data_IF_868233116361
#
_entry.id   IF_868233116361
#
_cell.length_a   1.000
_cell.length_b   1.000
_cell.length_c   1.000
_cell.angle_alpha   90.00
_cell.angle_beta   90.00
_cell.angle_gamma   90.00
#
_symmetry.space_group_name_H-M   'P 1'
#
loop_
_entity.id
_entity.type
_entity.pdbx_description
1 polymer ?
#
# COMPACT_ATOMS: atom_id res chain seq x y z
N UNK A 1 -3.67 15.67 30.61
CA UNK A 1 -3.21 15.56 28.81
C UNK A 1 -4.94 15.56 28.71
N UNK A 2 -5.81 16.33 27.67
CA UNK A 2 -6.34 15.76 27.08
C UNK A 2 -6.41 14.82 26.18
N UNK A 3 -7.25 13.56 26.05
CA UNK A 3 -7.27 12.43 25.38
C UNK A 3 -7.93 12.78 24.25
N UNK A 4 -7.02 12.50 23.23
CA UNK A 4 -7.19 12.76 21.76
C UNK A 4 -7.33 11.36 20.63
N UNK A 5 -7.95 11.84 19.44
CA UNK A 5 -7.93 10.70 18.32
C UNK A 5 -6.61 10.52 17.59
N UNK A 6 -6.09 9.83 17.13
CA UNK A 6 -5.20 9.29 15.56
C UNK A 6 -5.77 8.84 14.78
N UNK A 7 -5.82 9.20 13.74
CA UNK A 7 -6.10 8.52 12.50
C UNK A 7 -5.50 7.68 11.92
N UNK A 8 -4.59 6.51 11.19
CA UNK A 8 -3.82 6.34 10.46
C UNK A 8 -4.02 5.94 9.44
N UNK A 9 -4.00 6.27 8.30
CA UNK A 9 -4.75 6.23 6.53
C UNK A 9 -3.68 5.67 5.97
N UNK A 10 -3.29 4.21 5.48
CA UNK A 10 -2.18 3.85 4.79
C UNK A 10 -3.02 3.84 3.24
N UNK A 11 -2.25 4.33 2.33
CA UNK A 11 -3.01 4.27 0.41
C UNK A 11 -2.11 3.44 -0.04
N UNK A 12 -2.36 1.92 -0.43
CA UNK A 12 -2.16 1.05 -1.00
C UNK A 12 -2.61 0.97 -2.42
N UNK A 13 -1.06 1.04 -3.37
CA UNK A 13 -1.78 1.12 -4.92
C UNK A 13 -0.77 1.19 -5.72
N UNK A 14 -0.86 0.18 -6.73
CA UNK A 14 0.02 0.03 -7.97
C UNK A 14 -0.60 0.18 -8.80
N UNK A 15 0.21 0.85 -9.85
CA UNK A 15 -0.56 0.90 -11.47
C UNK A 15 -0.92 -0.67 -12.07
N UNK A 16 -1.80 -0.90 -12.88
CA UNK A 16 -2.35 -2.22 -13.37
C UNK A 16 -0.98 -2.65 -14.43
N UNK A 17 -0.63 -4.02 -13.83
CA UNK A 17 0.26 -4.61 -14.19
C UNK A 17 -0.37 -6.10 -14.60
N UNK A 18 -0.17 -6.70 -15.59
CA UNK A 18 -0.39 -8.14 -15.93
C UNK A 18 0.36 -8.26 -17.21
N UNK A 19 0.97 -9.31 -17.50
CA UNK A 19 1.97 -10.00 -18.66
C UNK A 19 1.30 -11.40 -18.73
N UNK A 20 1.08 -11.99 -20.03
CA UNK A 20 1.19 -13.94 -20.24
C UNK A 20 2.27 -14.12 -20.09
N UNK A 21 3.20 -13.37 -20.50
CA UNK A 21 4.91 -14.08 -20.15
C UNK A 21 5.26 -13.20 -18.88
N UNK A 22 6.09 -14.23 -18.22
CA UNK A 22 6.08 -14.35 -16.58
C UNK A 22 7.99 -13.34 -17.01
N UNK A 23 8.37 -13.01 -16.01
CA UNK A 23 9.56 -12.24 -15.62
C UNK A 23 10.12 -11.16 -15.81
N UNK A 24 8.50 -9.79 -16.35
CA UNK A 24 8.59 -8.49 -16.33
C UNK A 24 8.95 -8.06 -15.09
N UNK A 25 9.90 -6.86 -15.28
CA UNK A 25 10.43 -6.24 -14.02
C UNK A 25 9.33 -5.57 -13.07
N UNK A 26 8.52 -5.11 -13.86
CA UNK A 26 6.74 -4.60 -13.66
C UNK A 26 5.96 -5.06 -13.02
N UNK A 27 5.75 -6.67 -12.52
CA UNK A 27 5.42 -8.27 -11.82
C UNK A 27 5.93 -8.24 -10.88
N UNK A 28 7.78 -8.10 -10.69
CA UNK A 28 8.11 -7.49 -9.47
C UNK A 28 7.75 -6.81 -8.59
N UNK A 29 6.97 -5.83 -8.89
CA UNK A 29 6.99 -4.73 -8.01
C UNK A 29 5.39 -5.10 -7.00
N UNK A 30 4.79 -5.87 -8.15
CA UNK A 30 3.33 -6.77 -7.01
C UNK A 30 4.07 -7.49 -6.07
N UNK A 31 5.15 -8.67 -6.39
CA UNK A 31 5.48 -10.02 -5.81
C UNK A 31 6.26 -8.91 -4.66
N UNK A 32 6.94 -8.00 -4.55
CA UNK A 32 7.64 -7.22 -3.75
C UNK A 32 6.61 -6.45 -2.90
N UNK A 33 5.62 -5.90 -3.61
CA UNK A 33 4.67 -5.42 -2.60
C UNK A 33 3.82 -6.03 -1.93
N UNK A 34 3.33 -7.43 -2.14
CA UNK A 34 2.72 -8.44 -1.59
C UNK A 34 3.80 -9.03 -0.71
N UNK A 35 5.09 -9.37 -0.62
CA UNK A 35 6.08 -10.05 0.18
C UNK A 35 5.94 -9.06 1.24
N UNK A 36 6.83 -7.44 1.37
CA UNK A 36 7.27 -6.58 1.97
C UNK A 36 6.46 -5.79 2.87
N UNK A 37 4.97 -5.39 1.92
CA UNK A 37 3.90 -4.87 2.76
C UNK A 37 2.82 -5.47 3.00
N UNK A 38 1.98 -5.93 2.13
CA UNK A 38 0.37 -6.48 2.72
C UNK A 38 0.65 -7.87 3.16
N UNK A 39 1.53 -8.87 3.22
CA UNK A 39 1.19 -9.71 3.94
C UNK A 39 1.54 -9.47 5.17
N UNK A 40 2.93 -8.81 5.50
CA UNK A 40 3.20 -8.94 7.06
C UNK A 40 2.15 -7.58 7.22
N UNK A 41 1.51 -6.98 7.08
CA UNK A 41 0.22 -6.12 7.63
C UNK A 41 -0.49 -7.02 7.89
N UNK A 42 -1.63 -7.32 7.26
CA UNK A 42 -2.49 -8.80 7.34
C UNK A 42 -2.09 -9.50 8.88
N UNK A 43 -0.33 -9.95 8.73
CA UNK A 43 0.10 -10.72 9.27
C UNK A 43 -0.24 -9.92 10.89
N UNK A 44 0.35 -8.72 11.06
CA UNK A 44 0.28 -8.25 12.32
C UNK A 44 -1.02 -8.28 12.61
N UNK A 45 -2.00 -7.32 11.79
CA UNK A 45 -3.31 -6.99 12.03
C UNK A 45 -4.19 -8.25 12.66
N UNK A 46 -4.04 -9.23 11.87
CA UNK A 46 -4.67 -10.67 12.61
C UNK A 46 -4.45 -10.96 13.78
N UNK A 47 -3.13 -11.09 14.13
CA UNK A 47 -2.53 -10.89 14.95
C UNK A 47 -2.94 -10.07 16.51
N UNK A 48 -2.81 -9.21 15.85
CA UNK A 48 -3.21 -7.59 16.79
C UNK A 48 -4.92 -7.57 17.47
N UNK A 49 -5.31 -8.34 16.56
CA UNK A 49 -6.99 -8.31 16.72
C UNK A 49 -6.95 -9.52 17.76
N UNK A 50 -6.73 -10.56 17.44
CA UNK A 50 -6.63 -12.02 18.16
C UNK A 50 -5.96 -11.39 19.36
N UNK A 51 -5.47 -10.65 20.28
CA UNK A 51 -4.99 -10.32 21.47
C UNK A 51 -5.81 -9.31 22.35
N UNK A 52 -6.70 -9.60 23.06
CA UNK A 52 -7.59 -9.07 23.95
C UNK A 52 -7.35 -8.22 24.53
N UNK A 53 -6.00 -7.55 24.50
CA UNK A 53 -5.27 -6.34 25.56
C UNK A 53 -5.01 -5.45 24.02
N UNK A 54 -5.70 -5.43 23.26
CA UNK A 54 -5.62 -4.48 21.78
C UNK A 54 -6.51 -4.13 21.48
N UNK A 55 -6.86 -3.03 20.80
CA UNK A 55 -7.48 -2.71 19.76
C UNK A 55 -6.97 -1.91 18.92
N UNK A 56 -6.41 -2.27 18.02
CA UNK A 56 -6.19 -2.27 16.45
C UNK A 56 -7.28 -1.87 15.60
N UNK A 57 -6.87 -0.33 15.09
CA UNK A 57 -8.09 0.27 14.16
C UNK A 57 -7.04 1.27 13.10
N UNK A 58 -6.95 1.01 12.01
CA UNK A 58 -6.73 2.01 11.19
C UNK A 58 -7.38 1.95 9.73
N UNK A 59 -7.45 2.90 8.77
CA UNK A 59 -8.10 3.18 7.55
C UNK A 59 -6.73 2.42 6.40
N UNK A 60 -7.44 1.91 5.37
CA UNK A 60 -6.42 1.15 4.53
C UNK A 60 -7.15 1.67 2.87
N UNK A 61 -6.83 2.60 2.49
CA UNK A 61 -6.87 2.42 0.52
C UNK A 61 -6.73 1.37 0.11
N UNK A 62 -7.67 0.71 -0.64
CA UNK A 62 -6.81 -0.53 -1.56
C UNK A 62 -7.03 0.33 -2.98
N UNK A 63 -6.44 0.49 -3.93
CA UNK A 63 -6.95 0.86 -5.37
C UNK A 63 -7.50 0.10 -5.79
N UNK A 64 -8.47 0.68 -6.78
CA UNK A 64 -8.89 -0.64 -7.40
C UNK A 64 -8.03 -1.57 -8.74
N UNK A 65 -6.91 -1.04 -9.20
CA UNK A 65 -6.10 -1.69 -9.78
C UNK A 65 -5.22 -2.43 -9.23
N UNK A 66 -4.81 -2.71 -7.96
CA UNK A 66 -4.36 -3.30 -6.96
C UNK A 66 -5.18 -4.78 -6.70
N UNK A 67 -6.43 -3.98 -6.22
CA UNK A 67 -7.61 -5.42 -6.18
C UNK A 67 -7.56 -5.88 -7.09
N UNK A 68 -7.93 -6.03 -8.44
CA UNK A 68 -7.76 -6.27 -9.90
C UNK A 68 -6.58 -7.57 -9.50
N UNK A 69 -5.15 -6.99 -9.71
CA UNK A 69 -4.20 -8.01 -9.19
C UNK A 69 -4.07 -8.54 -8.36
N UNK A 70 -4.36 -8.33 -6.98
CA UNK A 70 -4.73 -9.12 -6.07
C UNK A 70 -5.74 -10.27 -6.44
N UNK A 71 -6.36 -10.13 -7.37
CA UNK A 71 -7.49 -10.79 -7.80
C UNK A 71 -7.45 -12.20 -8.73
N UNK A 72 -6.00 -11.53 -9.43
CA UNK A 72 -6.05 -12.01 -10.49
C UNK A 72 -5.02 -13.71 -10.09
N UNK A 73 -5.91 -14.79 -10.98
CA UNK A 73 -4.80 -15.88 -10.66
C UNK A 73 -3.72 -16.26 -11.51
N UNK A 74 -3.27 -15.61 -12.61
CA UNK A 74 -1.75 -15.69 -13.05
C UNK A 74 -0.87 -14.65 -12.19
N UNK A 75 -0.93 -13.60 -11.71
CA UNK A 75 0.40 -12.98 -10.84
C UNK A 75 0.04 -13.35 -9.72
N UNK A 76 -0.95 -14.13 -8.99
CA UNK A 76 -1.22 -14.64 -7.63
C UNK A 76 -0.39 -16.24 -7.69
N UNK A 77 -0.60 -16.42 -8.41
CA UNK A 77 0.04 -18.13 -9.39
C UNK A 77 1.17 -18.59 -8.74
N UNK A 78 2.15 -17.00 -9.71
CA UNK A 78 3.70 -16.60 -9.43
C UNK A 78 4.42 -16.52 -8.45
N UNK A 79 3.37 -16.30 -7.59
CA UNK A 79 4.21 -15.61 -6.35
C UNK A 79 4.68 -16.76 -5.63
N UNK A 80 4.38 -18.13 -5.55
CA UNK A 80 5.11 -19.30 -4.33
C UNK A 80 6.53 -19.04 -5.13
N UNK A 81 6.87 -19.44 -6.71
CA UNK A 81 7.97 -19.69 -7.32
C UNK A 81 8.65 -18.58 -7.42
N UNK A 82 7.92 -17.40 -7.31
CA UNK A 82 8.93 -16.28 -7.15
C UNK A 82 9.92 -15.91 -6.18
N UNK A 83 9.02 -16.06 -4.94
CA UNK A 83 9.39 -16.35 -3.18
C UNK A 83 10.70 -17.23 -3.22
N UNK A 84 10.70 -18.32 -3.69
CA UNK A 84 11.09 -19.76 -3.46
C UNK A 84 12.94 -19.39 -5.19
N UNK A 85 12.69 -18.86 -5.72
CA UNK A 85 13.86 -17.72 -6.29
C UNK A 85 14.49 -17.06 -5.83
N UNK A 86 14.15 -16.49 -4.88
CA UNK A 86 14.51 -15.64 -3.87
C UNK A 86 15.34 -15.83 -2.80
N UNK A 87 15.06 -16.74 -2.40
CA UNK A 87 15.26 -17.79 -0.97
C UNK A 87 16.94 -18.95 -1.32
N UNK A 88 16.73 -19.10 -2.96
CA UNK A 88 18.10 -19.92 -3.57
C UNK A 88 18.92 -18.73 -3.38
N UNK A 89 18.49 -17.69 -4.43
CA UNK A 89 19.53 -16.60 -4.35
C UNK A 89 20.28 -16.02 -3.21
N UNK A 90 19.30 -16.07 -2.30
CA UNK A 90 19.98 -15.56 -0.53
C UNK A 90 21.33 -16.63 -0.59
N UNK A 91 21.24 -17.96 -0.61
CA UNK A 91 22.45 -19.05 -0.47
C UNK A 91 23.78 -18.50 -0.86
N UNK A 92 23.76 -17.64 -1.43
CA UNK A 92 24.68 -16.81 -2.85
C UNK A 92 25.27 -15.65 -1.96
N UNK A 93 24.97 -15.34 -0.66
CA UNK A 93 24.88 -13.94 -0.04
C UNK A 93 26.59 -14.10 0.67
N UNK A 94 27.10 -13.23 0.38
CA UNK A 94 28.61 -13.09 0.63
C UNK A 94 28.70 -13.45 2.44
N UNK A 95 30.01 -14.63 2.82
CA UNK A 95 30.17 -14.34 4.30
C UNK A 95 29.99 -14.15 5.11
N UNK A 96 29.82 -12.30 4.79
CA UNK A 96 30.32 -11.11 5.95
C UNK A 96 28.24 -10.71 6.04
N UNK A 97 27.93 -11.66 5.21
CA UNK A 97 26.08 -11.00 5.14
C UNK A 97 25.16 -12.34 5.33
N UNK A 98 25.92 -13.90 5.62
CA UNK A 98 25.18 -15.16 5.74
C UNK A 98 24.33 -14.56 7.17
N UNK A 99 24.19 -13.65 8.32
CA UNK A 99 23.30 -13.43 9.71
C UNK A 99 22.32 -12.98 8.61
N UNK A 100 22.31 -11.80 8.34
CA UNK A 100 21.36 -10.91 7.64
C UNK A 100 20.92 -11.61 6.27
N UNK A 101 21.04 -12.77 5.52
CA UNK A 101 20.68 -13.52 4.40
C UNK A 101 19.80 -14.69 5.39
N UNK A 102 20.43 -15.37 6.26
CA UNK A 102 19.54 -16.47 7.08
C UNK A 102 18.34 -15.56 7.70
N UNK A 103 18.42 -14.89 8.17
CA UNK A 103 17.39 -13.84 9.08
C UNK A 103 16.50 -13.63 7.94
N UNK A 104 16.73 -13.35 6.58
CA UNK A 104 15.93 -12.80 5.46
C UNK A 104 14.88 -13.63 4.84
N UNK A 105 16.13 -15.05 4.87
CA UNK A 105 15.20 -16.31 4.33
C UNK A 105 14.13 -17.15 4.94
N UNK A 106 14.79 -16.81 6.64
CA UNK A 106 13.60 -17.03 7.69
C UNK A 106 11.92 -16.27 7.55
N UNK A 107 11.91 -15.22 7.33
CA UNK A 107 10.91 -14.19 7.06
C UNK A 107 10.26 -14.40 5.71
N UNK A 108 10.96 -14.66 4.19
CA UNK A 108 10.38 -15.18 3.18
C UNK A 108 9.62 -16.89 3.75
N UNK A 109 10.24 -17.27 4.30
CA UNK A 109 9.76 -18.51 4.42
C UNK A 109 8.12 -18.33 5.11
N UNK A 110 8.51 -17.91 6.54
CA UNK A 110 7.34 -17.22 7.16
C UNK A 110 6.22 -16.93 6.22
N UNK A 111 6.84 -15.96 5.94
CA UNK A 111 5.74 -15.15 4.46
C UNK A 111 4.75 -16.27 3.33
N UNK A 112 5.84 -16.89 2.86
CA UNK A 112 5.59 -17.95 1.98
C UNK A 112 4.38 -18.86 2.89
N UNK A 113 4.18 -19.57 3.96
CA UNK A 113 3.54 -19.91 4.70
C UNK A 113 2.76 -19.51 5.06
N UNK A 114 2.33 -18.12 5.93
CA UNK A 114 0.98 -17.30 5.79
C UNK A 114 0.39 -17.46 4.40
N UNK A 115 0.86 -16.79 3.68
CA UNK A 115 0.27 -17.05 2.11
C UNK A 115 -0.22 -18.37 1.37
N UNK A 116 0.20 -19.19 2.06
CA UNK A 116 -0.07 -20.65 1.65
C UNK A 116 -1.57 -21.06 2.65
N UNK A 117 -1.69 -20.35 4.09
CA UNK A 117 -2.50 -20.35 5.19
C UNK A 117 -3.36 -19.79 4.42
N UNK A 118 -3.63 -18.17 3.39
CA UNK A 118 -4.62 -17.63 3.15
C UNK A 118 -5.20 -18.48 1.85
N UNK A 119 -4.44 -19.61 1.52
CA UNK A 119 -4.69 -20.00 0.52
C UNK A 119 -4.32 -19.15 -1.15
N UNK A 120 -4.07 -18.40 -0.58
CA UNK A 120 -3.04 -17.42 -1.96
C UNK A 120 -3.88 -15.95 -2.19
N UNK A 121 -5.47 -15.95 -1.11
CA UNK A 121 -5.93 -14.94 -1.29
C UNK A 121 -5.93 -13.88 -0.24
N UNK A 122 -5.43 -12.78 -0.29
CA UNK A 122 -5.35 -11.64 0.63
C UNK A 122 -7.07 -11.15 0.88
N UNK A 123 -7.85 -10.35 0.08
CA UNK A 123 -8.73 -9.73 -0.60
C UNK A 123 -10.10 -10.53 0.64
N UNK A 124 -10.11 -11.49 1.16
CA UNK A 124 -10.90 -12.35 1.86
C UNK A 124 -10.13 -12.05 3.00
N UNK A 125 -8.72 -11.77 3.35
CA UNK A 125 -8.23 -11.56 4.43
C UNK A 125 -8.65 -9.88 4.81
N UNK A 126 -8.83 -9.45 3.99
CA UNK A 126 -9.12 -7.55 3.90
C UNK A 126 -10.37 -7.41 4.75
N UNK A 127 -11.53 -8.43 3.91
CA UNK A 127 -12.75 -7.99 4.27
C UNK A 127 -13.01 -8.27 5.87
N UNK A 128 -12.43 -9.56 6.02
CA UNK A 128 -12.45 -10.46 7.37
C UNK A 128 -12.16 -9.05 8.59
N UNK A 129 -11.10 -8.36 8.62
CA UNK A 129 -10.45 -7.41 9.39
C UNK A 129 -11.38 -6.29 9.20
N UNK A 130 -11.77 -6.01 8.16
CA UNK A 130 -13.05 -5.07 8.13
C UNK A 130 -14.52 -5.16 8.76
N UNK A 131 -14.71 -6.41 8.76
CA UNK A 131 -15.95 -6.99 9.18
C UNK A 131 -15.84 -7.04 10.56
N UNK A 132 -14.22 -7.37 11.26
CA UNK A 132 -14.18 -7.28 13.07
C UNK A 132 -13.79 -5.63 13.48
N UNK A 133 -14.07 -4.76 12.48
CA UNK A 133 -14.10 -3.26 12.39
C UNK A 133 -12.62 -3.02 12.78
N UNK A 134 -11.49 -3.83 12.64
CA UNK A 134 -10.26 -3.38 12.72
C UNK A 134 -9.50 -2.20 11.73
N UNK A 135 -10.13 -2.58 10.34
CA UNK A 135 -9.78 -1.90 9.18
C UNK A 135 -10.84 -1.40 8.63
N UNK A 136 -10.91 0.24 8.34
CA UNK A 136 -11.69 0.69 7.66
C UNK A 136 -11.45 0.81 5.71
N UNK A 137 -12.01 0.05 4.99
CA UNK A 137 -11.40 0.27 3.75
C UNK A 137 -11.60 1.28 2.79
N UNK A 138 -10.96 1.86 2.49
CA UNK A 138 -10.90 2.88 0.92
C UNK A 138 -11.44 2.82 -0.10
N UNK A 139 -11.65 3.20 -1.03
CA UNK A 139 -11.26 2.96 -2.22
C UNK A 139 -10.50 4.20 -3.11
N UNK A 140 -10.55 4.07 -3.99
CA UNK A 140 -9.40 5.43 -5.09
C UNK A 140 -9.85 5.36 -6.29
N UNK A 141 -9.66 6.37 -7.32
CA UNK A 141 -10.63 6.61 -8.20
C UNK A 141 -9.95 5.27 -9.16
N UNK A 142 -10.56 4.48 -9.96
CA UNK A 142 -10.48 3.10 -10.68
C UNK A 142 -9.10 3.29 -11.69
N UNK A 143 -8.28 4.15 -12.25
CA UNK A 143 -6.81 3.50 -12.52
C UNK A 143 -6.18 4.51 -11.37
N UNK A 144 -6.40 5.04 -10.50
CA UNK A 144 -5.57 6.19 -9.47
C UNK A 144 -5.30 7.49 -10.87
N UNK A 145 -6.29 7.44 -11.61
CA UNK A 145 -6.35 8.83 -12.64
C UNK A 145 -5.99 10.31 -11.42
N UNK A 146 -6.11 11.35 -11.79
CA UNK A 146 -5.14 12.54 -11.09
C UNK A 146 -6.29 13.70 -12.05
N UNK A 147 -7.60 13.13 -11.01
CA UNK A 147 -9.58 13.44 -11.08
C UNK A 147 -9.10 15.40 -11.62
N UNK A 148 -8.55 16.12 -11.19
CA UNK A 148 -8.17 17.51 -11.80
C UNK A 148 -7.97 17.85 -13.24
N UNK A 149 -7.53 16.91 -13.39
CA UNK A 149 -6.96 17.35 -15.27
C UNK A 149 -7.77 16.18 -15.42
N UNK A 150 -8.52 15.07 -15.16
CA UNK A 150 -9.49 14.56 -15.66
C UNK A 150 -11.30 15.12 -16.10
N UNK A 151 -11.17 16.64 -15.38
CA UNK A 151 -12.86 16.84 -14.99
C UNK A 151 -13.27 17.06 -16.48
N UNK A 152 -12.80 17.42 -17.57
CA UNK A 152 -13.05 17.26 -18.52
C UNK A 152 -13.45 16.60 -19.88
N UNK A 153 -14.02 15.82 -20.06
CA UNK A 153 -15.32 16.00 -19.67
C UNK A 153 -16.05 15.27 -18.80
N UNK A 154 -16.85 15.56 -17.81
CA UNK A 154 -17.03 15.71 -16.23
C UNK A 154 -17.37 13.88 -16.25
N UNK A 155 -17.77 13.09 -17.36
CA UNK A 155 -18.12 11.81 -17.39
C UNK A 155 -16.71 11.19 -16.80
N UNK A 156 -15.46 11.54 -17.61
CA UNK A 156 -14.35 11.06 -17.08
C UNK A 156 -14.18 10.28 -15.55
N UNK A 157 -14.99 11.78 -14.90
CA UNK A 157 -14.23 12.07 -13.54
C UNK A 157 -15.49 11.04 -12.71
N UNK A 158 -16.90 10.80 -12.92
CA UNK A 158 -18.13 10.48 -13.06
C UNK A 158 -16.89 8.81 -13.34
N UNK A 159 -16.72 8.35 -14.09
CA UNK A 159 -16.54 6.95 -14.72
C UNK A 159 -15.53 6.42 -13.16
N UNK A 160 -13.98 7.27 -13.16
CA UNK A 160 -13.42 7.15 -12.11
C UNK A 160 -13.51 6.37 -11.09
N UNK A 161 -14.88 7.42 -10.24
CA UNK A 161 -15.37 7.18 -9.53
C UNK A 161 -16.60 6.11 -9.34
N UNK A 162 -17.28 5.64 -10.35
CA UNK A 162 -18.43 4.68 -10.15
C UNK A 162 -17.34 3.46 -10.44
N UNK A 163 -16.65 3.20 -11.10
CA UNK A 163 -15.96 1.89 -11.57
C UNK A 163 -15.32 1.79 -10.18
N UNK A 164 -14.68 2.55 -9.34
CA UNK A 164 -13.85 2.77 -8.08
C UNK A 164 -15.22 2.12 -7.12
N UNK A 165 -16.31 2.35 -6.47
CA UNK A 165 -17.50 1.87 -6.41
C UNK A 165 -17.73 0.43 -6.34
N UNK A 166 -17.79 0.38 -7.52
CA UNK A 166 -18.33 -1.07 -7.81
C UNK A 166 -17.26 -1.99 -7.97
N UNK A 167 -16.23 -1.70 -8.47
CA UNK A 167 -15.12 -2.53 -8.38
C UNK A 167 -14.76 -3.31 -6.72
N UNK A 168 -15.03 -1.84 -5.61
CA UNK A 168 -14.65 -2.34 -4.52
C UNK A 168 -15.48 -3.39 -3.69
N UNK A 169 -17.21 -2.84 -4.41
CA UNK A 169 -17.90 -3.57 -3.68
C UNK A 169 -17.81 -5.68 -4.62
N UNK A 170 -17.68 -5.43 -5.54
CA UNK A 170 -17.11 -6.83 -6.14
C UNK A 170 -16.60 -7.54 -5.60
N UNK A 171 -15.25 -7.22 -5.11
CA UNK A 171 -13.99 -7.42 -4.34
C UNK A 171 -14.37 -7.67 -2.84
N UNK A 172 -14.56 -6.53 -2.50
CA UNK A 172 -14.71 -6.72 -0.64
C UNK A 172 -16.25 -6.64 0.23
N UNK A 173 -17.15 -6.95 -0.75
CA UNK A 173 -18.79 -7.40 -0.26
C UNK A 173 -19.51 -6.06 -0.18
N UNK A 174 -18.94 -5.19 0.11
CA UNK A 174 -19.83 -3.72 0.46
C UNK A 174 -19.53 -2.21 -0.12
N UNK A 175 -20.52 -1.42 -0.45
CA UNK A 175 -19.79 -0.22 -1.08
C UNK A 175 -19.13 0.77 0.05
N UNK A 176 -17.62 1.38 -0.65
CA UNK A 176 -17.11 1.71 0.83
C UNK A 176 -17.40 3.25 1.01
N UNK A 177 -17.72 3.75 1.62
CA UNK A 177 -17.98 5.23 2.36
C UNK A 177 -16.79 6.16 2.13
N UNK A 178 -15.19 5.85 2.40
CA UNK A 178 -14.48 6.68 1.97
C UNK A 178 -13.59 6.49 0.89
N UNK A 179 -13.04 6.98 0.09
CA UNK A 179 -12.05 7.64 -0.78
C UNK A 179 -10.56 8.20 -0.67
N UNK A 180 -9.65 7.49 -0.94
CA UNK A 180 -8.69 7.83 -1.20
C UNK A 180 -8.67 8.76 -2.60
N UNK A 181 -8.85 10.45 -2.45
CA UNK A 181 -8.41 11.12 -4.07
C UNK A 181 -6.85 10.54 -4.57
N UNK A 182 -7.03 10.29 -5.66
CA UNK A 182 -5.61 10.54 -6.50
C UNK A 182 -4.56 11.54 -6.56
N UNK A 183 -3.75 11.16 -5.92
CA UNK A 183 -2.50 12.56 -5.10
C UNK A 183 -3.25 13.48 -3.95
N UNK A 184 -4.19 13.29 -3.30
CA UNK A 184 -5.03 14.15 -2.60
C UNK A 184 -5.56 15.33 -3.56
N UNK A 185 -6.04 15.37 -4.66
CA UNK A 185 -5.92 16.29 -5.68
C UNK A 185 -7.61 16.27 -5.80
N UNK A 186 -7.75 17.82 -4.95
CA UNK A 186 -8.94 18.04 -5.34
C UNK A 186 -9.47 18.83 -6.08
N UNK A 187 -10.99 19.19 -6.62
CA UNK A 187 -11.43 20.31 -7.22
C UNK A 187 -12.98 20.85 -6.81
N UNK A 188 -13.54 22.09 -7.13
CA UNK A 188 -14.30 22.30 -6.49
C UNK A 188 -15.54 22.06 -7.29
N UNK A 189 -16.67 20.96 -6.29
CA UNK A 189 -17.66 20.52 -7.13
C UNK A 189 -17.53 18.82 -7.05
N UNK A 190 -16.25 18.42 -6.73
CA UNK A 190 -15.75 17.26 -6.70
C UNK A 190 -16.57 16.38 -5.54
N UNK A 191 -16.95 16.77 -4.35
CA UNK A 191 -17.62 16.23 -3.06
C UNK A 191 -18.86 15.92 -3.53
N UNK A 192 -19.70 16.76 -4.72
CA UNK A 192 -21.09 16.50 -4.83
C UNK A 192 -20.92 15.41 -6.21
N UNK A 193 -19.95 14.80 -6.65
CA UNK A 193 -19.53 13.61 -7.65
C UNK A 193 -19.30 12.87 -6.68
N UNK A 194 -18.61 12.64 -5.63
CA UNK A 194 -18.56 11.48 -4.37
C UNK A 194 -19.83 11.43 -4.17
N UNK A 195 -20.62 12.12 -3.47
CA UNK A 195 -21.86 12.26 -2.63
C UNK A 195 -23.02 11.74 -3.58
N UNK A 196 -23.01 11.51 -4.77
CA UNK A 196 -23.68 10.92 -5.52
C UNK A 196 -23.30 9.65 -6.05
N UNK A 197 -22.23 9.06 -5.73
CA UNK A 197 -21.47 7.72 -5.53
C UNK A 197 -21.93 7.21 -4.15
N UNK A 198 -22.06 7.73 -3.36
CA UNK A 198 -22.11 6.73 -2.14
C UNK A 198 -21.20 7.43 -1.10
N UNK A 199 -20.13 7.74 -1.40
CA UNK A 199 -19.18 8.24 -0.55
C UNK A 199 -19.09 9.65 0.33
N UNK A 200 -18.80 9.40 1.32
CA UNK A 200 -19.05 10.58 1.84
C UNK A 200 -17.57 10.63 2.98
N UNK A 201 -16.49 10.29 3.02
CA UNK A 201 -15.41 11.26 3.23
C UNK A 201 -14.10 10.91 2.77
N UNK A 202 -12.78 11.79 2.22
CA UNK A 202 -11.67 11.73 1.62
C UNK A 202 -10.79 12.30 2.92
N UNK A 203 -9.45 11.99 2.60
CA UNK A 203 -8.28 12.80 3.01
C UNK A 203 -7.62 13.53 1.62
N UNK A 204 -7.37 15.13 2.54
CA UNK A 204 -6.53 16.02 1.53
C UNK A 204 -5.39 16.40 2.69
N UNK A 205 -4.46 16.49 1.37
CA UNK A 205 -3.16 17.64 1.95
C UNK A 205 -3.77 18.94 3.04
N UNK A 206 -2.80 19.43 3.62
CA UNK A 206 -3.04 20.55 4.76
C UNK A 206 -3.75 21.23 3.88
N UNK A 207 -2.71 21.88 3.32
CA UNK A 207 -3.48 23.37 2.12
C UNK A 207 -4.90 23.08 1.68
N UNK A 208 -5.51 21.57 1.28
CA UNK A 208 -6.45 21.98 1.08
C UNK A 208 -7.83 22.21 2.04
N UNK A 209 -7.36 22.05 3.16
CA UNK A 209 -8.19 22.38 4.48
C UNK A 209 -8.08 23.65 4.76
N UNK A 210 -6.62 24.14 4.86
CA UNK A 210 -6.44 24.85 5.60
C UNK A 210 -7.07 26.48 4.54
N UNK A 211 -7.26 26.27 3.30
CA UNK A 211 -7.40 27.37 2.15
C UNK A 211 -9.19 27.29 2.18
N UNK A 212 -9.74 26.58 2.85
CA UNK A 212 -11.22 26.37 2.31
C UNK A 212 -11.80 27.52 2.71
N UNK A 213 -13.12 28.08 2.33
CA UNK A 213 -13.91 28.86 2.45
C UNK A 213 -14.89 28.58 2.62
N UNK A 214 -15.48 28.72 4.33
CA UNK A 214 -14.72 29.57 5.26
C UNK A 214 -13.69 28.79 6.12
N UNK A 215 -12.82 29.60 5.99
CA UNK A 215 -11.58 28.64 6.74
C UNK A 215 -11.75 27.89 8.15
N UNK A 216 -11.26 26.46 8.21
CA UNK A 216 -11.81 25.73 9.33
C UNK A 216 -11.26 25.93 10.75
N UNK A 217 -11.75 26.30 11.44
CA UNK A 217 -11.88 26.96 12.84
C UNK A 217 -10.66 26.42 13.61
N UNK A 218 -10.65 24.83 13.43
CA UNK A 218 -9.21 23.61 14.08
C UNK A 218 -9.02 23.35 13.28
N UNK A 219 -8.56 23.98 12.11
CA UNK A 219 -7.53 24.02 10.70
C UNK A 219 -7.99 22.33 10.60
N UNK A 220 -6.42 21.54 10.64
CA UNK A 220 -6.57 19.96 10.48
C UNK A 220 -7.24 19.07 11.27
N UNK A 221 -7.24 19.66 12.94
CA UNK A 221 -7.64 18.63 13.22
C UNK A 221 -8.56 18.34 14.11
N UNK A 222 -9.47 18.89 13.20
CA UNK A 222 -11.07 18.42 12.82
C UNK A 222 -11.40 17.92 11.92
N UNK A 223 -12.19 17.18 11.39
CA UNK A 223 -13.20 17.05 9.97
C UNK A 223 -13.88 18.49 9.51
N UNK A 224 -13.78 18.79 8.56
CA UNK A 224 -14.87 19.68 7.79
C UNK A 224 -15.83 19.17 6.85
N UNK A 225 -16.90 19.54 6.76
CA UNK A 225 -18.12 18.65 6.11
C UNK A 225 -18.73 19.75 5.25
N UNK A 226 -18.35 19.57 3.59
CA UNK A 226 -18.71 20.24 2.54
C UNK A 226 -20.23 20.45 2.25
N UNK A 227 -21.14 21.11 2.35
CA UNK A 227 -22.48 21.33 1.75
C UNK A 227 -23.24 19.91 0.73
N UNK A 228 -22.47 19.22 0.36
CA UNK A 228 -22.73 17.83 -0.38
C UNK A 228 -22.41 16.91 0.59
N UNK A 229 -22.38 17.01 2.03
CA UNK A 229 -22.76 16.22 3.24
C UNK A 229 -21.17 15.21 3.11
N UNK A 230 -20.01 15.91 2.65
CA UNK A 230 -18.67 14.82 2.50
C UNK A 230 -17.82 15.34 3.47
N UNK A 231 -17.15 14.66 4.19
CA UNK A 231 -16.26 14.78 4.91
C UNK A 231 -15.26 14.96 5.00
N UNK A 232 -14.01 15.90 4.98
CA UNK A 232 -12.83 16.56 4.68
C UNK A 232 -12.01 15.79 6.02
N UNK A 233 -10.85 15.56 5.77
CA UNK A 233 -9.81 15.42 6.80
C UNK A 233 -8.13 15.79 6.03
N UNK A 234 -7.54 16.71 7.00
CA UNK A 234 -6.23 17.35 6.70
C UNK A 234 -5.30 16.13 7.04
N UNK A 235 -4.16 16.31 6.04
CA UNK A 235 -2.58 15.86 6.67
C UNK A 235 -2.42 16.64 7.37
N UNK A 236 -1.40 15.64 8.64
CA UNK A 236 -1.05 16.48 9.88
C UNK A 236 0.94 16.17 9.08
N UNK A 237 0.99 16.98 8.43
CA UNK A 237 2.69 16.91 8.02
C UNK A 237 3.95 17.07 8.92
N UNK A 238 3.36 17.22 9.97
CA UNK A 238 4.21 17.34 11.33
C UNK A 238 4.44 16.31 11.99
N UNK A 239 3.27 15.52 11.92
CA UNK A 239 3.02 13.81 12.22
C UNK A 239 3.67 13.12 11.50
N UNK A 240 3.91 13.50 9.88
CA UNK A 240 4.44 12.84 8.86
C UNK A 240 5.69 12.71 8.67
N UNK A 241 6.34 13.79 9.14
CA UNK A 241 7.86 13.95 8.44
C UNK A 241 8.55 13.14 9.68
N UNK A 242 8.53 12.78 10.70
CA UNK A 242 9.33 11.74 11.22
C UNK A 242 9.48 10.34 11.23
N UNK A 243 8.04 9.90 10.43
CA UNK A 243 8.11 8.82 9.84
C UNK A 243 8.19 8.20 8.28
N UNK A 244 8.36 9.56 7.51
CA UNK A 244 8.57 9.01 5.87
C UNK A 244 10.12 10.09 5.39
N UNK A 245 10.80 10.67 6.21
CA UNK A 245 11.84 11.55 5.83
C UNK A 245 12.84 9.85 6.41
N UNK A 246 13.76 9.68 5.28
CA UNK A 246 14.51 8.93 5.31
C UNK A 246 16.01 9.20 5.54
N UNK A 247 15.94 10.75 5.90
CA UNK A 247 16.81 11.94 6.18
C UNK A 247 17.08 12.31 7.83
N UNK A 248 15.79 12.83 8.05
CA UNK A 248 15.46 13.32 9.26
C UNK A 248 14.78 12.45 10.20
N UNK A 249 14.37 11.46 9.82
CA UNK A 249 13.11 10.63 10.09
C UNK A 249 13.71 9.17 10.72
N UNK A 250 12.97 8.25 11.40
CA UNK A 250 12.75 6.87 11.96
C UNK A 250 13.64 6.03 10.70
N UNK A 251 12.87 5.92 9.50
CA UNK A 251 13.87 5.30 8.38
C UNK A 251 15.23 5.38 7.85
N UNK A 252 15.41 6.44 8.46
CA UNK A 252 17.38 7.05 8.30
C UNK A 252 18.09 6.03 9.54
N UNK A 253 17.31 5.77 10.03
CA UNK A 253 18.65 5.45 11.24
C UNK A 253 19.08 4.39 10.91
N UNK A 254 20.37 3.86 11.51
CA UNK A 254 21.36 3.17 10.66
C UNK A 254 20.93 1.57 11.41
N UNK A 255 20.21 1.35 12.15
CA UNK A 255 19.83 0.02 12.44
C UNK A 255 18.67 -0.85 11.86
N UNK A 256 18.57 0.44 10.87
CA UNK A 256 17.87 0.08 9.63
C UNK A 256 18.01 -0.79 8.16
N UNK A 257 17.55 -1.34 7.69
CA UNK A 257 17.80 -2.07 6.09
C UNK A 257 17.62 -1.30 5.08
N UNK A 258 19.09 -0.83 4.57
CA UNK A 258 19.63 -0.07 3.45
C UNK A 258 18.60 -0.47 2.09
N UNK A 259 17.71 0.31 1.62
CA UNK A 259 17.02 -0.04 0.60
C UNK A 259 17.55 -0.09 -0.91
N UNK A 260 18.37 0.83 -0.59
CA UNK A 260 19.87 0.62 -2.47
C UNK A 260 20.57 -0.22 -2.34
N UNK A 261 20.84 -1.24 -1.55
CA UNK A 261 21.73 -2.22 -1.68
C UNK A 261 21.64 -3.21 -1.65
N UNK A 262 20.95 -3.66 -3.04
CA UNK A 262 20.05 -5.24 -2.91
C UNK A 262 21.19 -5.97 -4.46
N UNK A 263 20.94 -8.03 -4.08
CA UNK A 263 21.67 -8.62 -4.75
C UNK A 263 21.52 -8.74 -6.05
N UNK A 264 20.56 -7.79 -6.73
CA UNK A 264 20.35 -8.13 -7.72
C UNK A 264 21.29 -6.87 -8.60
N UNK A 265 22.03 -5.84 -8.01
CA UNK A 265 23.16 -5.45 -8.74
C UNK A 265 24.46 -6.29 -7.53
N UNK A 266 24.60 -6.61 -6.93
CA UNK A 266 25.88 -7.09 -6.22
C UNK A 266 25.85 -8.28 -6.37
N UNK A 267 25.14 -9.13 -7.08
CA UNK A 267 25.72 -10.26 -7.69
C UNK A 267 26.21 -10.28 -9.03
N UNK A 268 27.41 -10.99 -9.71
CA UNK A 268 27.55 -11.36 -10.96
C UNK A 268 26.29 -11.61 -11.90
N UNK A 269 26.63 -11.24 -13.20
CA UNK A 269 25.67 -11.37 -14.04
C UNK A 269 24.87 -12.79 -14.14
N UNK A 270 26.19 -13.73 -14.37
CA UNK A 270 26.49 -15.44 -14.30
C UNK A 270 24.86 -15.63 -13.71
N UNK A 271 25.55 -15.70 -12.41
CA UNK A 271 24.46 -15.95 -11.49
C UNK A 271 23.19 -15.74 -11.59
N UNK A 272 22.57 -14.53 -11.85
CA UNK A 272 21.55 -14.29 -12.44
C UNK A 272 20.64 -14.75 -13.44
N UNK A 273 21.33 -15.01 -14.26
CA UNK A 273 21.37 -15.79 -15.38
C UNK A 273 20.58 -17.03 -15.20
N UNK A 274 21.80 -18.29 -14.59
CA UNK A 274 21.21 -19.22 -13.58
C UNK A 274 19.84 -19.58 -13.11
N UNK A 275 19.54 -18.10 -12.45
CA UNK A 275 17.99 -17.99 -12.06
C UNK A 275 17.01 -17.40 -13.02
N UNK A 276 17.43 -17.67 -14.12
CA UNK A 276 16.29 -17.23 -15.26
C UNK A 276 15.86 -15.49 -15.37
N UNK A 277 16.68 -14.96 -14.48
CA UNK A 277 16.49 -13.44 -14.46
C UNK A 277 18.17 -12.70 -15.75
N UNK A 278 17.02 -12.25 -16.95
CA UNK A 278 17.92 -12.08 -17.84
C UNK A 278 18.89 -10.26 -17.34
N UNK A 279 18.86 -9.74 -16.76
CA UNK A 279 19.16 -8.40 -16.85
C UNK A 279 19.40 -8.11 -14.95
N UNK A 280 20.33 -6.97 -14.46
CA UNK A 280 20.44 -6.62 -12.90
C UNK A 280 18.93 -5.83 -13.01
N UNK A 281 18.86 -6.45 -11.76
CA UNK A 281 17.56 -5.43 -11.31
C UNK A 281 16.72 -5.63 -10.10
N UNK A 282 16.26 -4.93 -9.17
CA UNK A 282 15.42 -4.89 -8.10
C UNK A 282 15.16 -6.59 -7.70
N UNK A 283 15.45 -7.16 -6.68
CA UNK A 283 15.59 -8.50 -6.31
C UNK A 283 14.43 -8.63 -4.79
N UNK A 284 14.70 -7.69 -4.05
CA UNK A 284 14.12 -7.09 -2.68
C UNK A 284 14.98 -7.72 -1.51
N UNK A 285 15.93 -8.35 -2.44
CA UNK A 285 17.25 -9.16 -1.45
C UNK A 285 18.28 -8.15 -0.93
N UNK A 286 18.08 -7.35 0.61
CA UNK A 286 18.84 -6.19 0.69
C UNK A 286 19.32 -6.96 2.18
N UNK A 287 20.90 -6.64 1.88
CA UNK A 287 21.28 -7.25 3.29
C UNK A 287 22.38 -6.29 4.01
N UNK A 288 22.37 -4.96 3.96
CA UNK A 288 22.98 -4.00 4.25
C UNK A 288 21.95 -3.51 5.51
N UNK A 289 22.76 -2.70 6.68
CA UNK A 289 22.03 -1.51 7.19
C UNK A 289 22.33 -0.35 6.51
N UNK A 290 21.26 0.56 7.17
CA UNK A 290 21.78 2.51 6.84
C UNK A 290 23.39 2.77 6.92
N UNK A 291 23.86 2.64 6.17
CA UNK A 291 25.31 3.50 6.43
C UNK A 291 25.60 4.91 5.68
N UNK A 292 26.56 5.36 5.54
CA UNK A 292 27.18 6.02 4.86
C UNK A 292 27.38 5.73 3.10
N UNK A 293 27.20 6.59 2.35
CA UNK A 293 27.33 6.06 1.12
C UNK A 293 29.12 5.73 1.20
N UNK A 294 29.11 4.42 0.52
CA UNK A 294 30.55 3.96 0.86
C UNK A 294 30.98 4.54 -1.15
#
# INVERSE_FOLDING_TARGET
>A
MAAGHLALVLHGHLPFVRRLQAGSLQEDWFHQAVLESYLPLLHHLQRSAEDPRQSPALSLSLSPTLLAMLADPLLCGRFPDWVTCRQRILEWAPPQHHHAAAHLSQQLAAMLAFWRQLRGRLIPAFEELQRQGVLDLLTCGATHGYLPLLREPRSAVVAQLQVAVEHHKRHLGCAPLGIWLPECAYFEGLDRLMAAEGLRYAVLDAHGLLQALPRPRYGIYAPICSPGAVAFMGRDSTATLPVWSARDGYPGQACYREFYRDLGWDLPPEQLEEMAIPNARPLGLKLHAVGPPS
#
